data_IF_808541226669
#
_entry.id   IF_808541226669
#
_cell.length_a   1.000
_cell.length_b   1.000
_cell.length_c   1.000
_cell.angle_alpha   90.00
_cell.angle_beta   90.00
_cell.angle_gamma   90.00
#
_symmetry.space_group_name_H-M   'P 1'
#
loop_
_entity.id
_entity.type
_entity.pdbx_description
1 polymer ?
#
# COMPACT_ATOMS: atom_id res chain seq x y z
N UNK A 1 -14.27 -3.44 6.10
CA UNK A 1 -15.57 -3.36 4.93
C UNK A 1 -16.23 -4.54 4.51
N UNK A 2 -15.87 -5.44 3.79
CA UNK A 2 -16.10 -6.80 4.22
C UNK A 2 -16.68 -7.86 5.20
N UNK A 3 -17.19 -8.51 5.24
CA UNK A 3 -17.73 -9.44 5.79
C UNK A 3 -18.23 -10.46 5.66
N UNK A 4 -17.68 -11.88 5.27
CA UNK A 4 -18.26 -13.34 5.04
C UNK A 4 -18.46 -14.32 6.23
N UNK A 5 -19.25 -14.65 6.08
CA UNK A 5 -19.76 -15.95 7.48
C UNK A 5 -20.55 -16.96 6.95
N UNK A 6 -20.10 -18.08 6.72
CA UNK A 6 -20.71 -19.40 6.47
C UNK A 6 -20.59 -20.80 7.84
N UNK A 7 -21.95 -20.90 8.56
CA UNK A 7 -22.02 -21.82 9.49
C UNK A 7 -21.60 -23.26 8.81
N UNK A 8 -20.60 -24.14 9.71
CA UNK A 8 -19.65 -25.19 9.32
C UNK A 8 -20.68 -26.52 9.94
N UNK A 9 -21.20 -25.82 11.28
CA UNK A 9 -21.93 -27.39 11.90
C UNK A 9 -22.80 -26.81 12.92
N UNK A 10 -23.65 -27.29 12.97
CA UNK A 10 -24.75 -26.92 14.21
C UNK A 10 -24.06 -27.07 15.33
N UNK A 11 -24.98 -26.55 16.44
CA UNK A 11 -24.41 -26.95 18.18
C UNK A 11 -24.25 -28.37 18.47
N UNK A 12 -23.71 -28.79 18.94
CA UNK A 12 -23.03 -30.19 19.33
C UNK A 12 -22.00 -30.61 19.78
N UNK A 13 -21.73 -31.74 19.73
CA UNK A 13 -20.19 -32.72 20.06
C UNK A 13 -19.20 -32.92 19.22
N UNK A 14 -18.12 -32.36 19.26
CA UNK A 14 -17.16 -32.72 18.72
C UNK A 14 -16.05 -33.38 19.04
N UNK A 15 -16.73 -35.36 19.26
CA UNK A 15 -15.91 -36.38 19.50
C UNK A 15 -14.42 -36.89 19.04
N UNK A 16 -14.44 -36.21 17.99
CA UNK A 16 -13.47 -36.66 16.57
C UNK A 16 -13.00 -35.76 16.12
N UNK A 17 -11.64 -35.86 15.61
CA UNK A 17 -10.66 -35.24 14.66
C UNK A 17 -11.99 -34.87 13.51
N UNK A 18 -12.44 -33.50 12.75
CA UNK A 18 -13.48 -33.77 11.83
C UNK A 18 -13.03 -32.34 10.75
N UNK A 19 -13.12 -32.24 9.76
CA UNK A 19 -12.78 -31.42 8.93
C UNK A 19 -13.81 -30.71 7.41
N UNK A 20 -14.11 -29.28 7.85
CA UNK A 20 -15.47 -29.34 7.34
C UNK A 20 -14.77 -28.36 6.22
N UNK A 21 -15.58 -28.53 4.74
CA UNK A 21 -14.98 -28.30 3.56
C UNK A 21 -16.14 -26.22 3.69
N UNK A 22 -15.05 -25.28 3.10
CA UNK A 22 -16.22 -23.96 2.86
C UNK A 22 -15.45 -23.58 1.93
N UNK A 23 -15.81 -22.46 1.51
CA UNK A 23 -16.13 -21.79 0.50
C UNK A 23 -16.81 -20.34 -0.02
N UNK A 24 -16.11 -19.47 -0.65
CA UNK A 24 -16.84 -17.88 -0.69
C UNK A 24 -16.52 -17.89 -1.97
N UNK A 25 -17.51 -17.90 -2.89
CA UNK A 25 -17.57 -17.65 -4.17
C UNK A 25 -17.43 -16.05 -4.41
N UNK A 26 -16.75 -15.59 -5.74
CA UNK A 26 -16.73 -14.19 -6.19
C UNK A 26 -16.09 -12.96 -4.94
N UNK A 27 -15.53 -13.45 -3.67
CA UNK A 27 -15.06 -12.88 -3.17
C UNK A 27 -14.30 -11.15 -3.34
N UNK A 28 -15.15 -10.21 -3.41
CA UNK A 28 -14.65 -8.73 -3.90
C UNK A 28 -13.02 -8.64 -2.62
N UNK A 29 -11.97 -7.89 -3.10
CA UNK A 29 -11.20 -7.77 -2.42
C UNK A 29 -10.44 -6.40 -3.44
N UNK A 30 -11.42 -5.19 -3.25
CA UNK A 30 -11.22 -4.37 -4.01
C UNK A 30 -9.63 -3.15 -3.94
N UNK A 31 -8.83 -3.70 -2.63
CA UNK A 31 -8.03 -3.33 -1.71
C UNK A 31 -7.33 -4.01 -1.86
N UNK A 32 -5.64 -3.40 -1.77
CA UNK A 32 -4.13 -4.15 -1.67
C UNK A 32 -4.05 -4.03 -0.38
N UNK A 33 -3.61 -5.34 0.35
CA UNK A 33 -2.86 -5.37 1.76
C UNK A 33 -2.00 -3.93 2.09
N UNK A 34 -2.33 -3.65 3.06
CA UNK A 34 -1.43 -2.14 3.47
C UNK A 34 -1.23 -2.37 5.02
N UNK A 35 0.42 -2.45 5.30
CA UNK A 35 0.34 -1.93 6.56
C UNK A 35 1.71 -0.95 6.77
N UNK A 36 1.28 -0.09 7.65
CA UNK A 36 1.60 1.38 7.71
C UNK A 36 2.12 1.79 8.95
N UNK A 37 2.62 3.04 9.29
CA UNK A 37 2.30 2.99 10.54
C UNK A 37 1.40 3.70 11.58
N UNK A 38 0.81 4.41 11.08
CA UNK A 38 -0.84 4.70 11.30
C UNK A 38 -2.38 4.22 10.89
N UNK A 39 -2.05 3.25 10.24
CA UNK A 39 -2.98 2.27 9.79
C UNK A 39 -2.66 0.70 9.10
N UNK A 40 -3.49 0.22 8.98
CA UNK A 40 -3.35 -1.53 8.38
C UNK A 40 -4.87 -1.91 8.10
N UNK A 41 -4.59 -2.19 6.56
CA UNK A 41 -5.41 -3.02 6.07
C UNK A 41 -5.48 -4.64 5.88
N UNK A 42 -6.27 -5.45 5.76
CA UNK A 42 -5.77 -6.31 6.34
C UNK A 42 -7.00 -7.36 6.07
N UNK A 43 -6.76 -8.48 5.15
CA UNK A 43 -7.93 -9.40 5.28
C UNK A 43 -7.27 -10.96 5.88
N UNK A 44 -8.33 -11.93 6.45
CA UNK A 44 -7.73 -13.05 7.18
C UNK A 44 -9.13 -13.64 7.18
N UNK A 45 -8.93 -15.31 6.81
CA UNK A 45 -9.96 -15.76 7.36
C UNK A 45 -9.75 -16.33 8.93
N UNK A 46 -11.36 -16.33 9.82
CA UNK A 46 -11.17 -16.54 11.36
C UNK A 46 -12.00 -17.91 11.24
N UNK A 47 -11.48 -18.70 11.76
CA UNK A 47 -12.79 -19.72 12.22
C UNK A 47 -13.18 -20.04 13.53
N UNK A 48 -14.18 -20.16 14.24
CA UNK A 48 -14.79 -19.71 15.56
C UNK A 48 -15.45 -20.94 16.00
N UNK A 49 -15.03 -21.37 16.84
CA UNK A 49 -15.50 -22.83 17.94
C UNK A 49 -16.48 -21.99 18.96
N UNK A 50 -17.66 -21.81 18.84
CA UNK A 50 -18.30 -21.40 19.68
C UNK A 50 -18.26 -22.43 21.00
N UNK A 51 -18.38 -21.78 22.14
CA UNK A 51 -18.75 -22.73 23.74
C UNK A 51 -18.96 -21.77 24.33
N UNK A 52 -19.68 -22.64 25.53
CA UNK A 52 -20.35 -21.80 26.65
C UNK A 52 -19.49 -20.38 27.36
N UNK A 53 -18.76 -21.08 27.27
CA UNK A 53 -17.48 -20.55 28.68
C UNK A 53 -16.26 -19.20 27.83
N UNK A 54 -15.59 -19.79 26.63
CA UNK A 54 -14.61 -19.41 25.54
C UNK A 54 -14.49 -19.94 24.18
N UNK A 55 -15.20 -19.05 23.64
CA UNK A 55 -14.06 -19.69 22.24
C UNK A 55 -13.49 -19.79 21.59
N UNK A 56 -13.10 -20.90 20.82
CA UNK A 56 -12.03 -21.31 20.47
C UNK A 56 -11.73 -20.28 18.98
N UNK A 57 -10.78 -19.20 18.79
CA UNK A 57 -10.49 -18.97 17.41
C UNK A 57 -9.38 -18.67 17.05
N UNK A 58 -9.46 -19.20 15.75
CA UNK A 58 -7.98 -18.78 15.02
C UNK A 58 -8.01 -18.11 13.70
N UNK A 59 -7.31 -17.53 13.38
CA UNK A 59 -6.81 -16.38 12.31
C UNK A 59 -6.19 -16.97 11.38
N UNK A 60 -6.06 -16.64 9.81
CA UNK A 60 -5.16 -16.77 9.21
C UNK A 60 -5.23 -15.72 7.79
N UNK A 61 -4.03 -14.70 7.71
CA UNK A 61 -3.53 -13.76 7.20
C UNK A 61 -3.76 -13.99 5.86
N UNK A 62 -4.22 -13.66 4.72
CA UNK A 62 -3.88 -13.06 3.42
C UNK A 62 -3.25 -12.48 2.74
N UNK A 63 -2.85 -12.30 1.99
CA UNK A 63 -2.18 -11.23 0.87
C UNK A 63 -3.16 -11.27 -0.21
N UNK A 64 -3.37 -10.03 -0.61
CA UNK A 64 -3.94 -9.27 -1.36
C UNK A 64 -3.32 -8.40 -1.95
N UNK A 65 -3.10 -8.21 -3.55
CA UNK A 65 -2.42 -7.35 -4.60
C UNK A 65 -3.46 -6.53 -5.48
N UNK A 66 -3.24 -5.47 -6.12
CA UNK A 66 -4.14 -5.28 -6.46
C UNK A 66 -2.98 -4.96 -7.74
N UNK A 67 -3.29 -5.35 -9.14
CA UNK A 67 -2.54 -5.06 -10.48
C UNK A 67 -3.02 -3.69 -11.31
N UNK A 68 -1.93 -3.15 -11.33
CA UNK A 68 -2.48 -1.61 -12.32
C UNK A 68 -2.21 -1.81 -13.51
N UNK A 69 -2.38 -1.39 -14.95
CA UNK A 69 -1.55 -0.87 -16.25
C UNK A 69 -1.52 0.42 -16.46
N UNK A 70 -0.51 1.20 -16.93
CA UNK A 70 -0.67 2.17 -17.07
C UNK A 70 0.10 2.38 -18.06
N UNK A 71 -0.67 3.38 -19.45
CA UNK A 71 0.47 3.22 -20.61
C UNK A 71 1.72 3.55 -20.50
N UNK A 72 2.60 3.20 -20.92
CA UNK A 72 4.05 3.75 -21.45
C UNK A 72 3.69 4.95 -22.25
N UNK A 73 3.32 6.47 -21.18
CA UNK A 73 3.61 7.37 -22.08
C UNK A 73 4.92 8.31 -21.75
N UNK A 74 5.86 8.24 -22.54
CA UNK A 74 6.91 8.91 -22.02
C UNK A 74 6.75 10.57 -22.07
N UNK A 75 6.08 11.06 -21.04
CA UNK A 75 6.52 12.18 -20.66
C UNK A 75 7.27 12.61 -19.81
N UNK A 76 8.18 13.01 -20.14
CA UNK A 76 9.39 13.72 -19.64
C UNK A 76 8.76 14.73 -18.36
N UNK A 77 9.09 14.69 -17.38
CA UNK A 77 8.80 15.46 -16.61
C UNK A 77 9.76 16.23 -15.43
N UNK A 78 10.37 17.66 -15.41
CA UNK A 78 10.70 19.11 -15.19
C UNK A 78 9.87 19.51 -13.45
N UNK A 79 11.59 19.48 -12.78
CA UNK A 79 11.27 19.97 -11.48
C UNK A 79 12.63 20.72 -11.35
N UNK A 80 12.49 22.11 -10.81
CA UNK A 80 13.20 23.31 -11.27
C UNK A 80 13.26 23.40 -9.50
N UNK A 81 14.74 23.90 -8.91
CA UNK A 81 14.69 24.48 -7.93
C UNK A 81 15.87 25.95 -8.00
N UNK A 82 15.50 27.39 -7.87
CA UNK A 82 16.38 28.02 -8.25
C UNK A 82 15.86 29.64 -6.94
N UNK A 83 17.12 29.84 -7.10
CA UNK A 83 17.58 31.50 -6.59
C UNK A 83 17.60 32.42 -7.12
N UNK A 84 16.73 33.16 -7.53
CA UNK A 84 17.37 34.44 -8.37
C UNK A 84 18.28 34.81 -8.58
N UNK A 85 19.48 35.22 -9.83
CA UNK A 85 20.49 35.54 -9.90
C UNK A 85 21.57 34.22 -9.01
N UNK A 86 21.05 33.57 -8.40
CA UNK A 86 22.33 32.89 -7.51
C UNK A 86 22.19 31.36 -8.15
N UNK A 87 21.41 30.28 -8.49
CA UNK A 87 21.18 29.25 -8.40
C UNK A 87 19.90 28.93 -9.32
N UNK A 88 20.62 28.16 -10.78
CA UNK A 88 18.65 28.02 -11.08
C UNK A 88 19.69 26.06 -11.33
N UNK A 89 18.73 25.47 -10.83
CA UNK A 89 18.73 23.73 -11.33
C UNK A 89 17.69 23.20 -11.50
N UNK A 90 17.77 22.26 -12.68
CA UNK A 90 16.70 21.39 -13.53
C UNK A 90 16.86 20.36 -12.92
N UNK A 91 15.97 19.27 -12.62
CA UNK A 91 15.59 17.62 -12.53
C UNK A 91 14.92 17.15 -13.59
N UNK A 92 15.18 16.74 -14.54
CA UNK A 92 14.57 16.00 -15.70
C UNK A 92 13.94 14.09 -15.06
N UNK A 93 13.18 13.95 -15.38
CA UNK A 93 12.89 12.34 -15.61
C UNK A 93 11.43 11.89 -15.96
N UNK A 94 12.01 10.57 -16.47
CA UNK A 94 11.04 10.13 -17.76
C UNK A 94 9.82 9.33 -18.29
N UNK A 95 8.97 9.04 -16.50
CA UNK A 95 7.72 8.94 -16.63
C UNK A 95 7.19 9.57 -14.64
N UNK A 96 5.84 9.77 -14.99
CA UNK A 96 5.01 10.12 -13.48
C UNK A 96 4.90 8.79 -12.76
N UNK A 97 4.80 7.92 -13.34
CA UNK A 97 4.12 6.46 -13.26
C UNK A 97 5.18 5.30 -13.34
N UNK A 98 5.84 4.79 -11.72
CA UNK A 98 6.57 3.36 -12.21
C UNK A 98 6.30 2.42 -11.71
N UNK A 99 6.52 1.10 -11.64
CA UNK A 99 6.26 -0.52 -11.62
C UNK A 99 7.13 -0.29 -10.38
N UNK A 100 6.86 -0.73 -9.08
CA UNK A 100 7.62 -1.67 -8.30
C UNK A 100 9.49 -1.81 -8.45
N UNK A 101 9.22 -2.67 -9.82
CA UNK A 101 10.19 -2.81 -9.92
C UNK A 101 11.59 -1.91 -11.11
N UNK A 102 11.03 -1.18 -11.75
CA UNK A 102 10.69 -0.64 -12.97
C UNK A 102 12.49 0.49 -12.66
N UNK A 103 12.15 1.45 -13.02
CA UNK A 103 13.86 2.22 -13.18
C UNK A 103 13.69 4.09 -13.65
N UNK A 104 13.95 4.75 -12.49
CA UNK A 104 13.36 6.17 -12.75
C UNK A 104 14.57 6.76 -13.94
N UNK A 105 14.86 7.07 -14.61
CA UNK A 105 15.76 7.43 -15.46
C UNK A 105 15.71 9.40 -16.10
N UNK A 106 16.81 9.57 -15.46
CA UNK A 106 16.76 11.44 -15.61
C UNK A 106 18.05 12.23 -15.54
N UNK A 107 17.94 13.14 -15.39
CA UNK A 107 19.30 14.42 -15.95
C UNK A 107 18.89 15.75 -14.99
N UNK A 108 20.26 15.99 -14.86
CA UNK A 108 20.01 17.03 -13.75
C UNK A 108 20.97 18.11 -14.50
N UNK A 109 20.36 19.23 -14.98
CA UNK A 109 21.05 20.72 -15.33
C UNK A 109 21.51 21.62 -14.55
N UNK A 110 22.51 22.22 -14.70
CA UNK A 110 22.97 22.84 -13.66
C UNK A 110 23.01 24.46 -14.84
N UNK A 111 21.76 24.59 -14.71
CA UNK A 111 21.49 26.19 -15.49
C UNK A 111 22.44 27.75 -15.09
N UNK A 112 22.18 27.85 -13.52
CA UNK A 112 22.79 28.87 -13.25
C UNK A 112 23.41 28.64 -11.85
N UNK A 113 24.78 28.83 -12.00
CA UNK A 113 25.86 28.34 -10.33
C UNK A 113 26.24 29.25 -9.79
N UNK A 114 26.30 30.29 -9.12
CA UNK A 114 26.85 31.16 -8.56
C UNK A 114 26.89 31.43 -7.17
N UNK A 115 26.94 30.49 -6.16
CA UNK A 115 26.90 29.70 -4.64
C UNK A 115 27.54 28.53 -4.99
N UNK A 116 28.46 27.95 -4.13
CA UNK A 116 29.03 26.72 -3.86
C UNK A 116 27.89 25.67 -3.12
N UNK A 117 28.03 25.07 -4.14
CA UNK A 117 26.97 23.79 -3.71
C UNK A 117 27.99 22.81 -2.76
N UNK A 118 27.30 22.34 -1.70
CA UNK A 118 28.24 21.93 -0.71
C UNK A 118 27.68 20.15 -1.09
N UNK A 119 26.19 19.75 -0.72
CA UNK A 119 25.98 18.50 -1.15
C UNK A 119 24.68 19.16 -2.24
N UNK A 120 24.32 17.47 -2.59
CA UNK A 120 22.90 17.38 -3.19
C UNK A 120 22.24 15.86 -3.06
N UNK A 121 21.29 15.92 -3.48
CA UNK A 121 20.37 14.36 -3.41
C UNK A 121 19.40 14.81 -3.93
N UNK A 122 18.55 13.66 -4.44
CA UNK A 122 17.53 12.65 -4.32
C UNK A 122 17.08 11.93 -3.49
N UNK A 123 15.81 11.93 -3.22
CA UNK A 123 15.29 11.12 -2.06
C UNK A 123 13.54 10.72 -2.71
N UNK A 124 13.35 9.01 -2.52
CA UNK A 124 12.42 8.63 -2.49
C UNK A 124 11.63 8.91 -1.23
N UNK A 125 10.64 9.61 -0.90
CA UNK A 125 9.45 10.01 0.48
C UNK A 125 8.67 9.45 -0.09
N UNK A 126 7.91 7.92 0.99
CA UNK A 126 7.12 7.86 1.64
C UNK A 126 6.29 8.51 2.52
N UNK A 127 4.75 9.18 1.63
CA UNK A 127 4.43 9.78 2.81
C UNK A 127 2.62 9.02 3.06
N UNK A 128 2.69 9.05 4.13
CA UNK A 128 1.57 8.33 4.89
C UNK A 128 0.39 9.12 5.54
N UNK A 129 -1.17 9.67 4.51
CA UNK A 129 -1.99 10.11 5.25
C UNK A 129 -3.40 9.82 6.26
N UNK A 130 -3.25 9.61 6.99
CA UNK A 130 -4.81 8.78 7.91
C UNK A 130 -5.62 10.08 8.17
N UNK A 131 -7.36 9.45 8.76
CA UNK A 131 -8.46 10.15 9.35
C UNK A 131 -8.55 11.48 8.24
N UNK A 132 -9.77 11.71 8.89
CA UNK A 132 -10.29 12.90 7.70
C UNK A 132 -10.69 14.21 8.46
N UNK A 133 -10.85 15.08 7.92
CA UNK A 133 -10.92 16.68 7.81
C UNK A 133 -10.28 17.30 9.62
N UNK A 134 -10.23 17.91 10.79
CA UNK A 134 -9.80 17.99 11.68
C UNK A 134 -8.06 17.22 12.15
N UNK A 135 -9.24 15.96 11.93
CA UNK A 135 -8.48 14.93 12.72
C UNK A 135 -7.85 13.89 11.59
N UNK A 136 -6.46 14.91 10.80
CA UNK A 136 -6.18 14.72 9.53
C UNK A 136 -4.05 14.18 10.19
N UNK A 137 -4.24 13.12 10.05
CA UNK A 137 -2.28 13.12 10.47
C UNK A 137 -1.39 12.20 9.65
N UNK A 138 -0.26 13.11 9.39
CA UNK A 138 0.70 12.56 7.88
C UNK A 138 1.69 12.57 8.34
#
# INVERSE_FOLDING_TARGET
FISLFKELARPGDLLQHTSYPFEFANVEKPYEVYTGANVRLRYFLRATIIRRLTDIVKEVDIAVHTLCSYPDVLNSIKMEVGIEDCLHIEFEYNKSKYHLKDVIVGKIYFLLVRIKIKHMEISIIKRETTGSGPNTFT
#
